data_IF_383600199918
#
_entry.id   IF_383600199918
#
_cell.length_a   1.000
_cell.length_b   1.000
_cell.length_c   1.000
_cell.angle_alpha   90.00
_cell.angle_beta   90.00
_cell.angle_gamma   90.00
#
_symmetry.space_group_name_H-M   'P 1'
#
loop_
_entity.id
_entity.type
_entity.pdbx_description
1 polymer ?
#
# COMPACT_ATOMS: atom_id res chain seq x y z
N UNK A 1 5.78 -6.25 34.23
CA UNK A 1 4.99 -7.34 33.42
C UNK A 1 5.52 -7.88 32.20
N UNK A 2 6.29 -7.65 31.28
CA UNK A 2 6.57 -7.79 29.91
C UNK A 2 8.03 -8.36 29.80
N UNK A 3 8.92 -8.38 30.82
CA UNK A 3 10.36 -8.43 30.93
C UNK A 3 10.69 -10.13 30.87
N UNK A 4 9.85 -11.11 30.82
CA UNK A 4 10.11 -12.39 31.05
C UNK A 4 10.02 -12.82 29.59
N UNK A 5 9.57 -12.16 28.12
CA UNK A 5 9.41 -12.92 27.23
C UNK A 5 11.07 -12.51 25.99
N UNK A 6 10.91 -11.24 26.07
CA UNK A 6 12.00 -10.07 25.78
C UNK A 6 12.61 -9.14 26.08
N UNK A 7 13.95 -9.12 25.76
CA UNK A 7 14.79 -7.64 26.47
C UNK A 7 15.49 -7.21 26.21
N UNK A 8 15.29 -6.11 25.53
CA UNK A 8 16.52 -5.13 24.36
C UNK A 8 17.88 -5.34 24.83
N UNK A 9 18.00 -5.36 25.76
CA UNK A 9 19.04 -5.79 26.65
C UNK A 9 19.72 -7.01 26.38
N UNK A 10 19.09 -8.08 26.93
CA UNK A 10 19.60 -9.30 26.88
C UNK A 10 18.69 -10.24 26.19
N UNK A 11 18.33 -9.99 24.98
CA UNK A 11 17.18 -10.51 23.91
C UNK A 11 16.61 -11.25 24.76
N UNK A 12 16.27 -12.77 23.65
CA UNK A 12 14.88 -13.82 23.80
C UNK A 12 15.52 -14.42 25.27
N UNK A 13 13.92 -14.70 26.32
CA UNK A 13 14.61 -15.81 27.07
C UNK A 13 14.08 -17.28 26.64
N UNK A 14 14.41 -18.21 27.17
CA UNK A 14 13.92 -19.61 26.37
C UNK A 14 12.81 -19.94 25.87
N UNK A 15 12.23 -19.36 27.04
CA UNK A 15 10.33 -19.63 27.06
C UNK A 15 9.91 -18.77 25.72
N UNK A 16 10.60 -17.58 26.00
CA UNK A 16 10.27 -16.54 24.53
C UNK A 16 11.17 -16.91 23.07
N UNK A 17 11.90 -17.72 23.01
CA UNK A 17 12.05 -18.88 21.84
C UNK A 17 11.15 -20.11 21.80
N UNK A 18 11.05 -20.38 22.53
CA UNK A 18 10.08 -21.65 22.39
C UNK A 18 8.45 -21.09 22.43
N UNK A 19 8.11 -19.84 22.31
CA UNK A 19 6.60 -19.24 22.09
C UNK A 19 6.58 -18.75 20.93
N UNK A 20 8.05 -18.10 20.18
CA UNK A 20 8.21 -17.77 18.91
C UNK A 20 7.95 -19.26 17.75
N UNK A 21 8.90 -19.88 18.26
CA UNK A 21 9.21 -21.23 17.87
C UNK A 21 7.95 -21.79 17.23
N UNK A 22 6.98 -22.07 17.83
CA UNK A 22 5.82 -22.44 18.00
C UNK A 22 4.76 -21.97 16.99
N UNK A 23 4.77 -20.33 17.34
CA UNK A 23 3.79 -19.60 16.47
C UNK A 23 4.28 -19.42 14.86
N UNK A 24 6.41 -20.04 14.45
CA UNK A 24 6.46 -20.05 13.45
C UNK A 24 5.85 -21.23 13.01
N UNK A 25 5.97 -22.42 13.46
CA UNK A 25 5.69 -23.70 13.58
C UNK A 25 4.46 -23.70 12.98
N UNK A 26 3.58 -23.30 13.04
CA UNK A 26 1.88 -22.80 13.41
C UNK A 26 1.80 -22.67 12.22
N UNK A 27 2.71 -21.27 11.60
CA UNK A 27 2.75 -21.03 10.13
C UNK A 27 2.96 -21.29 9.46
N UNK A 28 4.05 -22.00 9.36
CA UNK A 28 4.47 -23.28 8.27
C UNK A 28 3.35 -24.23 8.14
N UNK A 29 3.24 -25.28 9.11
CA UNK A 29 2.09 -26.04 9.39
C UNK A 29 0.63 -25.63 8.37
N UNK A 30 0.02 -24.20 8.82
CA UNK A 30 -1.02 -23.53 7.40
C UNK A 30 -0.31 -23.57 6.45
N UNK A 31 0.68 -22.83 5.64
CA UNK A 31 0.92 -23.02 4.63
C UNK A 31 1.43 -23.95 3.58
N UNK A 32 1.60 -25.00 4.93
CA UNK A 32 2.01 -26.24 3.96
C UNK A 32 0.56 -27.07 3.50
N UNK A 33 0.12 -26.78 4.31
CA UNK A 33 -1.74 -27.19 4.28
C UNK A 33 -2.55 -26.61 3.39
N UNK A 34 -2.24 -25.44 3.10
CA UNK A 34 -2.62 -24.59 1.90
C UNK A 34 -2.22 -25.22 0.15
N UNK A 35 -0.72 -25.29 0.37
CA UNK A 35 -0.40 -26.17 -0.46
C UNK A 35 -0.78 -27.22 -0.93
N UNK A 36 -0.98 -28.09 -0.15
CA UNK A 36 -1.29 -29.66 -0.17
C UNK A 36 -3.15 -29.56 -0.65
N UNK A 37 -3.96 -28.66 -0.16
CA UNK A 37 -4.78 -28.76 -0.49
C UNK A 37 -5.09 -28.43 -1.93
N UNK A 38 -3.93 -27.97 -2.45
CA UNK A 38 -4.28 -27.33 -3.72
C UNK A 38 -3.76 -28.00 -4.94
N UNK A 39 -2.28 -28.46 -4.54
CA UNK A 39 -1.55 -29.01 -5.33
C UNK A 39 -1.88 -30.72 -5.66
N UNK A 40 -2.89 -31.28 -4.65
CA UNK A 40 -3.21 -32.04 -3.90
C UNK A 40 -2.05 -33.46 -3.63
N UNK A 41 -1.24 -33.28 -3.33
CA UNK A 41 0.04 -33.41 -2.51
C UNK A 41 -0.16 -33.89 -1.16
N UNK A 42 1.00 -35.20 -0.64
CA UNK A 42 0.69 -35.31 0.58
C UNK A 42 1.69 -34.21 1.66
N UNK A 43 1.21 -33.96 2.98
CA UNK A 43 2.45 -32.95 3.60
C UNK A 43 3.58 -32.73 3.70
N UNK A 44 3.84 -34.49 3.57
CA UNK A 44 5.70 -34.89 3.67
C UNK A 44 6.22 -34.77 1.89
N UNK A 45 5.44 -34.75 1.18
CA UNK A 45 6.08 -34.52 -0.34
C UNK A 45 6.35 -32.87 -0.56
N UNK A 46 5.09 -32.27 0.56
CA UNK A 46 5.30 -30.37 0.37
C UNK A 46 6.42 -30.19 1.33
N UNK A 47 6.78 -31.05 2.82
CA UNK A 47 7.82 -30.44 3.23
C UNK A 47 9.04 -31.05 3.12
N UNK A 48 9.16 -32.21 2.57
CA UNK A 48 10.48 -32.28 1.35
C UNK A 48 10.90 -31.59 0.38
N UNK A 49 9.88 -30.71 -0.27
CA UNK A 49 10.58 -29.53 -1.08
C UNK A 49 10.43 -28.30 -0.27
N UNK A 50 9.79 -28.02 0.77
CA UNK A 50 9.85 -27.23 1.77
C UNK A 50 11.03 -26.59 2.41
N UNK A 51 10.99 -25.89 3.30
CA UNK A 51 12.08 -25.18 4.54
C UNK A 51 12.61 -23.85 3.95
N UNK A 52 11.39 -23.17 2.98
CA UNK A 52 12.58 -22.00 2.55
C UNK A 52 13.19 -21.90 1.26
N UNK A 53 13.78 -22.88 0.91
CA UNK A 53 13.78 -23.07 -0.37
C UNK A 53 13.61 -22.67 -1.54
N UNK A 54 14.30 -21.52 -2.33
CA UNK A 54 13.57 -21.06 -3.79
C UNK A 54 13.57 -21.90 -4.75
N UNK A 55 13.03 -22.11 -5.79
CA UNK A 55 12.80 -22.64 -7.30
C UNK A 55 12.87 -22.23 -8.21
N UNK A 56 13.51 -22.16 -9.35
CA UNK A 56 13.29 -21.68 -10.45
C UNK A 56 12.22 -22.08 -11.08
N UNK A 57 11.55 -21.17 -12.08
CA UNK A 57 10.16 -21.73 -12.76
C UNK A 57 10.27 -22.97 -12.95
N UNK A 58 11.17 -23.39 -14.03
CA UNK A 58 11.56 -24.37 -14.55
C UNK A 58 11.49 -25.95 -13.67
N UNK A 59 11.92 -25.80 -12.50
CA UNK A 59 12.31 -26.63 -11.05
C UNK A 59 10.76 -26.50 -10.90
N UNK A 60 10.31 -25.73 -10.24
CA UNK A 60 8.91 -25.62 -9.85
C UNK A 60 8.02 -26.23 -10.55
N UNK A 61 8.05 -26.24 -11.70
CA UNK A 61 7.23 -27.11 -12.83
C UNK A 61 6.92 -28.80 -12.87
N UNK A 62 8.38 -29.29 -12.96
CA UNK A 62 9.02 -30.54 -12.11
C UNK A 62 8.61 -31.03 -11.06
N UNK A 63 8.61 -30.01 -9.98
CA UNK A 63 8.20 -30.89 -8.66
C UNK A 63 6.56 -30.67 -8.49
N UNK A 64 5.93 -29.93 -9.63
CA UNK A 64 4.63 -29.79 -9.21
C UNK A 64 4.01 -28.74 -7.92
N UNK A 65 4.67 -27.68 -7.96
CA UNK A 65 4.18 -26.03 -7.48
C UNK A 65 3.82 -25.65 -8.59
N UNK A 66 4.12 -25.41 -10.48
CA UNK A 66 3.25 -25.10 -10.99
C UNK A 66 2.77 -25.53 -11.82
N UNK A 67 1.69 -25.31 -12.14
CA UNK A 67 1.22 -26.17 -13.61
C UNK A 67 1.69 -25.92 -15.18
N UNK A 68 2.17 -24.55 -15.44
CA UNK A 68 2.66 -24.00 -16.53
C UNK A 68 3.95 -23.05 -16.81
N UNK A 69 4.60 -22.65 -17.38
CA UNK A 69 5.66 -21.91 -17.54
C UNK A 69 4.74 -20.77 -18.59
N UNK A 70 5.18 -19.44 -18.11
CA UNK A 70 4.39 -18.16 -19.37
C UNK A 70 4.87 -17.03 -19.34
N UNK A 71 4.07 -16.39 -19.90
CA UNK A 71 4.25 -14.99 -19.63
C UNK A 71 2.46 -14.51 -18.57
N UNK A 72 2.83 -13.18 -18.50
CA UNK A 72 1.03 -12.60 -17.76
C UNK A 72 0.03 -12.80 -19.01
N UNK A 73 0.64 -12.21 -20.29
CA UNK A 73 -0.48 -12.57 -21.43
C UNK A 73 -1.02 -14.19 -21.48
N UNK A 74 -0.25 -15.02 -21.47
CA UNK A 74 -0.54 -16.57 -21.33
C UNK A 74 -1.33 -16.84 -20.23
N UNK A 75 -1.21 -16.11 -19.11
CA UNK A 75 -2.45 -16.44 -17.76
C UNK A 75 -3.29 -15.47 -18.19
N UNK A 76 -3.30 -14.20 -18.88
CA UNK A 76 -4.26 -13.65 -18.50
C UNK A 76 -5.47 -14.33 -20.17
N UNK A 77 -4.97 -15.20 -21.10
CA UNK A 77 -5.93 -15.87 -22.33
C UNK A 77 -6.21 -17.04 -21.51
N UNK A 78 -5.58 -17.74 -20.99
CA UNK A 78 -5.97 -19.02 -19.72
C UNK A 78 -7.21 -18.71 -19.32
N UNK A 79 -6.98 -17.28 -18.21
CA UNK A 79 -8.45 -16.69 -17.51
C UNK A 79 -9.51 -16.46 -18.63
N UNK A 80 -9.29 -16.01 -19.55
CA UNK A 80 -10.63 -15.64 -20.87
C UNK A 80 -11.08 -16.81 -21.07
N UNK A 81 -10.15 -18.36 -21.56
CA UNK A 81 -10.40 -19.48 -21.96
C UNK A 81 -11.42 -19.99 -21.10
N UNK A 82 -11.33 -19.96 -19.86
CA UNK A 82 -11.40 -20.83 -18.26
C UNK A 82 -12.93 -19.79 -17.97
N UNK A 83 -13.22 -18.16 -18.09
CA UNK A 83 -13.99 -17.91 -17.83
C UNK A 83 -15.22 -17.71 -19.32
N UNK A 84 -14.74 -18.51 -20.28
CA UNK A 84 -15.55 -18.63 -21.81
C UNK A 84 -15.79 -17.43 -22.16
N UNK A 85 -14.81 -16.52 -22.42
CA UNK A 85 -14.92 -15.17 -22.66
C UNK A 85 -14.45 -14.92 -23.74
N UNK A 86 -14.69 -14.45 -24.76
CA UNK A 86 -14.35 -13.50 -26.15
C UNK A 86 -13.53 -12.57 -26.22
N UNK A 87 -13.98 -11.55 -25.89
CA UNK A 87 -13.87 -10.24 -25.71
C UNK A 87 -13.68 -9.99 -24.25
N UNK A 88 -12.59 -9.48 -23.97
CA UNK A 88 -11.89 -8.71 -22.71
C UNK A 88 -10.71 -7.94 -22.94
N UNK A 89 -10.87 -6.89 -22.05
CA UNK A 89 -10.14 -5.36 -21.76
C UNK A 89 -8.99 -5.83 -20.43
N UNK A 90 -7.81 -5.58 -20.45
CA UNK A 90 -6.30 -5.70 -19.40
C UNK A 90 -6.53 -4.36 -18.82
N UNK A 91 -7.06 -4.14 -17.54
CA UNK A 91 -6.54 -2.67 -17.05
C UNK A 91 -5.90 -2.93 -15.76
N UNK A 92 -5.04 -2.20 -15.37
CA UNK A 92 -3.83 -2.06 -14.45
C UNK A 92 -4.43 -1.12 -13.29
N UNK A 93 -4.06 -1.47 -12.06
CA UNK A 93 -4.67 -1.17 -10.82
C UNK A 93 -3.47 -0.96 -10.13
N UNK A 94 -3.30 0.12 -9.39
CA UNK A 94 -3.97 1.28 -9.25
C UNK A 94 -4.01 2.46 -10.64
N UNK A 95 -5.54 3.09 -11.09
CA UNK A 95 -5.22 3.32 -12.52
C UNK A 95 -4.52 4.90 -11.71
N UNK A 96 -3.05 4.78 -12.88
CA UNK A 96 -2.47 6.52 -12.32
C UNK A 96 -3.32 7.38 -13.14
N UNK A 97 -3.43 8.27 -12.29
CA UNK A 97 -3.84 9.48 -13.07
C UNK A 97 -3.75 10.02 -14.16
N UNK A 98 -4.29 10.28 -14.97
CA UNK A 98 -3.71 10.32 -16.66
C UNK A 98 -3.37 11.79 -16.08
N UNK A 99 -1.85 12.68 -17.29
CA UNK A 99 -1.46 14.06 -17.08
C UNK A 99 -2.83 15.05 -17.30
N UNK A 100 -3.90 14.59 -17.91
CA UNK A 100 -4.99 15.48 -18.18
C UNK A 100 -5.89 14.93 -16.23
N UNK A 101 -6.34 13.62 -16.31
CA UNK A 101 -6.93 14.41 -14.60
C UNK A 101 -6.00 14.90 -13.84
N UNK A 102 -4.36 14.83 -14.07
CA UNK A 102 -3.64 15.80 -13.08
C UNK A 102 -4.04 17.27 -12.98
N UNK A 103 -3.98 17.61 -14.61
CA UNK A 103 -3.79 19.00 -15.27
C UNK A 103 -5.66 19.62 -14.20
N UNK A 104 -6.27 18.64 -14.88
CA UNK A 104 -7.85 19.26 -14.36
C UNK A 104 -7.96 19.22 -12.83
N UNK A 105 -7.68 18.31 -12.09
CA UNK A 105 -7.14 18.39 -10.42
C UNK A 105 -6.10 19.69 -9.96
N UNK A 106 -5.65 20.08 -10.90
CA UNK A 106 -5.03 21.27 -10.29
C UNK A 106 -5.24 22.55 -10.91
N UNK A 107 -6.76 22.44 -11.42
CA UNK A 107 -7.51 23.54 -12.45
C UNK A 107 -8.54 23.71 -11.41
N UNK A 108 -8.61 23.76 -9.63
CA UNK A 108 -10.17 23.25 -9.21
C UNK A 108 -10.55 24.85 -9.63
N UNK A 109 -11.69 24.58 -9.31
CA UNK A 109 -12.91 26.08 -9.07
C UNK A 109 -11.96 27.26 -7.68
N UNK A 110 -11.52 26.32 -6.93
CA UNK A 110 -11.09 27.54 -5.32
C UNK A 110 -9.60 28.10 -6.17
N UNK A 111 -8.89 27.36 -6.77
CA UNK A 111 -7.34 28.38 -7.18
C UNK A 111 -7.51 29.32 -8.16
N UNK A 112 -8.64 28.90 -9.27
CA UNK A 112 -8.93 30.02 -10.30
C UNK A 112 -9.67 30.84 -9.57
N UNK A 113 -10.99 30.79 -8.63
CA UNK A 113 -11.38 31.84 -8.13
C UNK A 113 -10.39 32.78 -7.07
N UNK A 114 -9.10 32.34 -5.92
CA UNK A 114 -8.34 32.24 -5.34
C UNK A 114 -7.75 33.62 -6.67
N UNK A 115 -7.07 33.29 -7.44
CA UNK A 115 -6.03 33.74 -8.78
C UNK A 115 -6.81 35.32 -9.38
N UNK A 116 -8.25 35.08 -9.55
CA UNK A 116 -9.31 36.05 -10.31
C UNK A 116 -9.32 37.16 -8.85
N UNK A 117 -9.71 36.26 -7.97
CA UNK A 117 -10.01 37.60 -6.35
C UNK A 117 -8.51 38.40 -6.48
N UNK A 118 -7.57 37.05 -6.48
CA UNK A 118 -6.48 37.93 -6.03
C UNK A 118 -5.96 38.98 -6.97
N UNK A 119 -6.04 39.12 -8.10
CA UNK A 119 -5.74 39.75 -9.48
C UNK A 119 -6.84 41.28 -9.61
N UNK A 120 -7.86 41.21 -9.26
CA UNK A 120 -9.06 41.87 -8.80
C UNK A 120 -8.99 43.30 -7.55
N UNK A 121 -8.69 42.90 -6.57
CA UNK A 121 -8.29 43.33 -5.35
C UNK A 121 -7.43 43.77 -5.01
N UNK A 122 -5.99 43.32 -6.20
CA UNK A 122 -4.80 43.22 -5.52
C UNK A 122 -4.22 42.13 -4.24
N UNK A 123 -2.57 42.27 -4.39
CA UNK A 123 -1.84 41.10 -3.77
C UNK A 123 -1.92 41.43 -1.82
N UNK A 124 -1.77 42.74 -1.85
CA UNK A 124 -2.12 43.36 -0.62
C UNK A 124 -3.86 43.26 0.45
N UNK A 125 -4.41 43.25 -0.32
CA UNK A 125 -6.09 43.11 -0.36
C UNK A 125 -6.52 42.30 0.21
N UNK A 126 -5.80 41.16 -0.56
CA UNK A 126 -6.06 39.69 -1.17
C UNK A 126 -5.69 39.07 0.41
N UNK A 127 -4.19 39.33 1.21
CA UNK A 127 -3.91 38.87 2.41
C UNK A 127 -4.48 39.24 3.62
N UNK A 128 -5.44 40.36 3.16
CA UNK A 128 -6.41 41.34 4.33
C UNK A 128 -7.52 40.01 4.56
N UNK A 129 -8.18 39.70 3.05
CA UNK A 129 -9.56 39.21 3.25
C UNK A 129 -8.93 37.51 3.75
N UNK A 130 -7.97 37.04 3.29
CA UNK A 130 -7.38 35.72 4.03
C UNK A 130 -7.35 35.79 5.42
N UNK A 131 -7.01 36.66 6.14
CA UNK A 131 -6.98 37.12 7.63
C UNK A 131 -8.17 36.45 8.12
N UNK A 132 -9.07 37.83 7.17
CA UNK A 132 -10.59 38.00 7.45
C UNK A 132 -11.46 36.26 7.63
N UNK A 133 -11.49 35.97 6.74
CA UNK A 133 -11.86 34.98 6.21
C UNK A 133 -11.41 33.58 7.00
N UNK A 134 -10.02 33.40 6.98
CA UNK A 134 -9.60 31.46 7.90
C UNK A 134 -10.09 31.71 9.18
N UNK A 135 -10.58 30.56 8.32
CA UNK A 135 -11.74 29.77 10.05
C UNK A 135 -10.48 29.24 10.99
N UNK A 136 -9.54 29.14 10.71
CA UNK A 136 -8.55 28.69 11.66
C UNK A 136 -8.20 30.09 12.94
N UNK A 137 -8.30 31.25 12.28
CA UNK A 137 -8.10 32.47 13.11
C UNK A 137 -9.29 32.91 13.79
N UNK A 138 -10.60 32.43 12.95
CA UNK A 138 -12.02 32.75 14.07
C UNK A 138 -12.31 32.09 14.86
N UNK A 139 -11.94 30.82 15.40
CA UNK A 139 -11.83 29.81 16.86
C UNK A 139 -10.65 30.07 17.89
N UNK A 140 -10.06 31.41 17.87
CA UNK A 140 -8.87 31.26 18.91
C UNK A 140 -8.71 32.98 19.38
N UNK A 141 -9.20 33.18 20.31
CA UNK A 141 -9.07 35.05 20.97
C UNK A 141 -7.54 34.88 20.84
N UNK A 142 -7.02 35.53 19.83
CA UNK A 142 -5.67 36.47 19.91
C UNK A 142 -5.82 37.82 20.04
N UNK A 143 -4.43 38.30 20.45
CA UNK A 143 -4.01 39.91 20.48
C UNK A 143 -3.43 39.90 19.19
N UNK A 144 -3.77 41.15 18.63
CA UNK A 144 -3.39 41.90 17.62
C UNK A 144 -2.47 43.10 17.99
N UNK A 145 -1.57 43.77 17.25
CA UNK A 145 -0.83 44.77 17.33
C UNK A 145 -1.86 45.34 16.25
N UNK A 146 -1.77 47.21 16.43
CA UNK A 146 -2.59 47.70 15.55
C UNK A 146 -1.35 47.90 14.50
N UNK A 147 -0.33 47.69 14.43
CA UNK A 147 0.50 47.61 13.33
C UNK A 147 1.47 46.03 12.72
N UNK A 148 1.82 46.05 11.56
CA UNK A 148 2.08 45.31 11.25
C UNK A 148 3.69 45.56 10.85
N UNK A 149 4.48 45.03 11.71
CA UNK A 149 6.42 45.85 11.65
C UNK A 149 6.46 44.88 10.25
N UNK A 150 7.12 45.56 9.16
CA UNK A 150 7.51 45.32 8.22
C UNK A 150 9.05 45.02 8.66
N UNK A 151 10.05 44.21 8.70
CA UNK A 151 12.03 44.64 8.55
C UNK A 151 11.59 43.91 7.50
N UNK A 152 12.36 44.42 6.66
CA UNK A 152 13.18 44.17 5.61
C UNK A 152 14.40 43.52 5.02
#
# INVERSE_FOLDING_TARGET
ANAAYYSSLNGLTPYGVNLMTRSVEGTYKRFVHFVTQNRKKSFEDIDAIGGGRVWSGTRAKQIGLVDELGSLENAVKFAAQKANVKSYNVSSYPKKMTAFEQIFEDLNEDDISARVIKNKIGKANYEILEQITDKKLKSEVKMEMPYQININ
#
